data_IF_690472912539
#
_entry.id   IF_690472912539
#
_cell.length_a   1.000
_cell.length_b   1.000
_cell.length_c   1.000
_cell.angle_alpha   90.00
_cell.angle_beta   90.00
_cell.angle_gamma   90.00
#
_symmetry.space_group_name_H-M   'P 1'
#
loop_
_entity.id
_entity.type
_entity.pdbx_description
1 polymer ?
2 non-polymer ?
3 non-polymer ?
4 water ?
#
# COMPACT_ATOMS: atom_id res chain seq x y z
N UNK A 15 36.04 -6.14 -7.80
CA UNK A 15 34.94 -6.13 -8.82
C UNK A 15 34.01 -7.34 -8.72
N UNK A 16 32.91 -7.27 -9.47
CA UNK A 16 31.88 -8.33 -9.52
C UNK A 16 31.43 -8.56 -10.95
N UNK A 17 31.88 -9.65 -11.56
CA UNK A 17 31.52 -9.97 -12.94
C UNK A 17 30.53 -11.15 -13.04
N UNK A 18 29.77 -11.41 -11.98
CA UNK A 18 28.91 -12.59 -11.93
C UNK A 18 27.83 -12.59 -13.03
N UNK A 19 27.19 -11.44 -13.22
CA UNK A 19 26.05 -11.35 -14.16
C UNK A 19 26.50 -11.28 -15.62
N UNK A 20 27.73 -10.84 -15.85
CA UNK A 20 28.34 -10.90 -17.18
C UNK A 20 28.17 -12.31 -17.74
N UNK A 21 27.91 -12.41 -19.04
CA UNK A 21 27.68 -13.69 -19.74
C UNK A 21 26.32 -14.35 -19.50
N UNK A 22 25.54 -13.88 -18.52
CA UNK A 22 24.15 -14.32 -18.37
C UNK A 22 23.35 -13.69 -19.51
N UNK A 23 22.97 -14.50 -20.49
CA UNK A 23 22.12 -14.04 -21.58
C UNK A 23 20.68 -14.45 -21.31
N UNK A 24 20.50 -15.59 -20.65
CA UNK A 24 19.18 -16.13 -20.39
C UNK A 24 18.67 -15.71 -19.02
N UNK A 25 17.77 -14.74 -19.02
CA UNK A 25 17.13 -14.26 -17.79
C UNK A 25 16.06 -13.25 -18.15
N UNK A 26 14.97 -13.27 -17.41
CA UNK A 26 13.93 -12.27 -17.58
C UNK A 26 13.51 -11.70 -16.23
N UNK A 27 13.26 -10.40 -16.20
CA UNK A 27 13.06 -9.68 -14.95
C UNK A 27 11.87 -8.76 -15.08
N UNK A 28 10.99 -8.80 -14.08
CA UNK A 28 9.77 -8.00 -14.08
C UNK A 28 9.67 -7.20 -12.81
N UNK A 29 9.04 -6.04 -12.92
CA UNK A 29 8.62 -5.26 -11.76
C UNK A 29 7.29 -5.83 -11.24
N UNK A 30 7.19 -5.97 -9.92
CA UNK A 30 5.92 -6.29 -9.28
C UNK A 30 5.57 -5.13 -8.35
N UNK A 31 4.39 -4.55 -8.55
CA UNK A 31 3.87 -3.48 -7.68
C UNK A 31 2.69 -4.04 -6.86
N UNK A 32 2.71 -3.79 -5.55
CA UNK A 32 1.64 -4.23 -4.66
C UNK A 32 1.05 -3.04 -3.92
N UNK A 33 -0.28 -2.97 -3.84
CA UNK A 33 -0.95 -1.97 -2.99
C UNK A 33 -0.89 -2.32 -1.52
N UNK A 34 -0.54 -3.56 -1.19
CA UNK A 34 -0.63 -4.06 0.19
C UNK A 34 0.69 -4.58 0.73
N UNK A 35 1.08 -4.06 1.90
CA UNK A 35 2.21 -4.62 2.66
C UNK A 35 1.87 -6.01 3.20
N UNK A 36 0.62 -6.24 3.55
CA UNK A 36 0.21 -7.56 4.03
C UNK A 36 0.52 -8.65 2.98
N UNK A 37 0.24 -8.36 1.71
CA UNK A 37 0.49 -9.34 0.63
C UNK A 37 1.98 -9.64 0.49
N UNK A 38 2.82 -8.62 0.64
CA UNK A 38 4.27 -8.82 0.65
C UNK A 38 4.65 -9.79 1.80
N UNK A 39 4.18 -9.52 3.01
CA UNK A 39 4.48 -10.42 4.16
C UNK A 39 4.02 -11.84 3.93
N UNK A 40 2.82 -12.00 3.39
CA UNK A 40 2.28 -13.33 3.05
C UNK A 40 3.12 -14.02 1.96
N UNK A 41 3.55 -13.24 0.96
CA UNK A 41 4.39 -13.79 -0.10
C UNK A 41 5.69 -14.37 0.45
N UNK A 42 6.34 -13.60 1.33
CA UNK A 42 7.59 -14.02 1.97
C UNK A 42 7.35 -15.27 2.81
N UNK A 43 6.25 -15.27 3.54
CA UNK A 43 5.90 -16.35 4.46
C UNK A 43 5.58 -17.66 3.74
N UNK A 44 4.83 -17.59 2.63
CA UNK A 44 4.36 -18.82 1.98
C UNK A 44 4.93 -19.06 0.60
N UNK A 45 5.83 -18.19 0.14
CA UNK A 45 6.48 -18.37 -1.17
C UNK A 45 5.50 -18.53 -2.32
N UNK A 46 4.51 -17.65 -2.33
CA UNK A 46 3.50 -17.61 -3.37
C UNK A 46 3.22 -16.15 -3.77
N UNK A 47 2.69 -15.97 -4.97
CA UNK A 47 2.24 -14.66 -5.42
C UNK A 47 1.08 -14.83 -6.39
N UNK A 48 0.40 -13.74 -6.68
CA UNK A 48 -0.57 -13.70 -7.76
C UNK A 48 -0.64 -12.26 -8.28
N UNK A 49 -0.73 -12.10 -9.60
CA UNK A 49 -0.86 -10.78 -10.21
C UNK A 49 -2.27 -10.61 -10.79
N UNK A 50 -2.45 -9.56 -11.59
CA UNK A 50 -3.68 -9.37 -12.38
C UNK A 50 -3.80 -10.49 -13.39
N UNK A 51 -4.95 -10.58 -14.05
CA UNK A 51 -5.08 -11.55 -15.13
C UNK A 51 -4.01 -11.32 -16.20
N UNK A 52 -3.88 -10.08 -16.67
CA UNK A 52 -2.93 -9.79 -17.74
C UNK A 52 -1.48 -9.86 -17.24
N UNK A 53 -1.25 -9.51 -15.98
CA UNK A 53 0.06 -9.68 -15.34
C UNK A 53 0.44 -11.15 -15.27
N UNK A 54 -0.46 -11.96 -14.71
CA UNK A 54 -0.27 -13.40 -14.66
C UNK A 54 0.08 -14.00 -16.02
N UNK A 55 -0.63 -13.61 -17.07
CA UNK A 55 -0.37 -14.12 -18.41
C UNK A 55 1.04 -13.78 -18.91
N UNK A 56 1.46 -12.54 -18.68
CA UNK A 56 2.81 -12.09 -19.02
C UNK A 56 3.88 -12.92 -18.34
N UNK A 57 3.71 -13.11 -17.03
CA UNK A 57 4.68 -13.84 -16.23
C UNK A 57 4.68 -15.31 -16.61
N UNK A 58 3.51 -15.87 -16.87
CA UNK A 58 3.40 -17.28 -17.18
C UNK A 58 4.09 -17.59 -18.51
N UNK A 59 3.88 -16.72 -19.49
CA UNK A 59 4.50 -16.88 -20.82
C UNK A 59 6.02 -16.83 -20.72
N UNK A 60 6.53 -15.91 -19.92
CA UNK A 60 7.97 -15.79 -19.70
C UNK A 60 8.55 -17.00 -19.01
N UNK A 61 7.86 -17.48 -17.98
CA UNK A 61 8.31 -18.66 -17.24
C UNK A 61 8.34 -19.90 -18.13
N UNK A 62 7.29 -20.10 -18.91
CA UNK A 62 7.14 -21.29 -19.73
C UNK A 62 8.10 -21.32 -20.91
N UNK A 63 8.36 -20.16 -21.52
CA UNK A 63 9.31 -20.08 -22.63
C UNK A 63 10.77 -20.10 -22.13
N UNK A 64 11.00 -19.76 -20.87
CA UNK A 64 12.34 -19.87 -20.30
C UNK A 64 12.77 -21.33 -20.30
N UNK A 65 11.81 -22.25 -20.10
CA UNK A 65 12.08 -23.69 -20.12
C UNK A 65 13.28 -24.07 -19.24
N UNK A 66 13.32 -23.52 -18.04
CA UNK A 66 14.34 -23.86 -17.06
C UNK A 66 15.78 -23.49 -17.38
N UNK A 67 16.03 -22.77 -18.48
CA UNK A 67 17.41 -22.44 -18.87
C UNK A 67 17.87 -21.07 -18.35
N UNK A 68 17.05 -20.46 -17.50
CA UNK A 68 17.38 -19.18 -16.88
C UNK A 68 16.28 -18.78 -15.92
N UNK A 69 16.57 -17.83 -15.02
CA UNK A 69 15.61 -17.45 -14.01
C UNK A 69 14.64 -16.36 -14.48
N UNK A 70 13.43 -16.35 -13.90
CA UNK A 70 12.54 -15.21 -13.99
C UNK A 70 12.56 -14.54 -12.63
N UNK A 71 13.14 -13.34 -12.56
CA UNK A 71 13.23 -12.60 -11.31
C UNK A 71 12.09 -11.56 -11.22
N UNK A 72 11.68 -11.29 -9.99
CA UNK A 72 10.61 -10.36 -9.70
C UNK A 72 11.15 -9.33 -8.71
N UNK A 73 11.07 -8.06 -9.11
CA UNK A 73 11.53 -6.95 -8.27
C UNK A 73 10.32 -6.28 -7.63
N UNK A 74 10.16 -6.46 -6.31
CA UNK A 74 8.95 -6.08 -5.57
C UNK A 74 9.03 -4.69 -4.96
N UNK A 75 7.91 -3.98 -5.00
CA UNK A 75 7.81 -2.64 -4.44
C UNK A 75 6.35 -2.35 -4.11
N UNK A 76 6.10 -1.83 -2.92
CA UNK A 76 4.75 -1.43 -2.53
C UNK A 76 4.46 -0.04 -3.06
N UNK A 77 3.32 0.10 -3.73
CA UNK A 77 2.85 1.38 -4.27
C UNK A 77 2.89 2.49 -3.24
N UNK A 78 3.59 3.57 -3.57
CA UNK A 78 3.66 4.76 -2.70
C UNK A 78 4.67 4.66 -1.56
N UNK A 79 5.31 3.50 -1.40
CA UNK A 79 6.22 3.25 -0.28
C UNK A 79 7.56 4.01 -0.37
N UNK A 80 7.95 4.41 -1.57
CA UNK A 80 9.25 5.03 -1.79
C UNK A 80 10.45 4.10 -1.88
N UNK A 81 10.26 2.78 -1.75
CA UNK A 81 11.36 1.82 -1.87
C UNK A 81 10.94 0.50 -2.49
N UNK A 82 11.90 -0.21 -3.08
CA UNK A 82 11.72 -1.62 -3.36
C UNK A 82 11.92 -2.38 -2.06
N UNK A 83 11.24 -3.51 -1.92
CA UNK A 83 11.30 -4.29 -0.69
C UNK A 83 11.96 -5.65 -0.87
N UNK A 84 12.35 -6.00 -2.08
CA UNK A 84 13.10 -7.24 -2.28
C UNK A 84 13.01 -7.86 -3.65
N UNK A 85 13.50 -9.10 -3.74
CA UNK A 85 13.61 -9.84 -5.00
C UNK A 85 13.22 -11.28 -4.75
N UNK A 86 12.41 -11.84 -5.65
CA UNK A 86 12.10 -13.26 -5.64
C UNK A 86 12.23 -13.80 -7.04
N UNK A 87 12.39 -15.12 -7.13
CA UNK A 87 12.40 -15.81 -8.41
C UNK A 87 11.08 -16.54 -8.56
N UNK A 88 10.51 -16.48 -9.76
CA UNK A 88 9.31 -17.23 -10.09
C UNK A 88 9.69 -18.71 -10.18
N UNK A 89 8.92 -19.57 -9.53
CA UNK A 89 9.31 -20.98 -9.36
C UNK A 89 8.23 -21.97 -9.80
N UNK A 90 7.21 -21.50 -10.49
CA UNK A 90 6.24 -22.39 -11.10
C UNK A 90 5.46 -21.62 -12.15
N UNK A 91 4.73 -22.35 -12.98
CA UNK A 91 3.79 -21.73 -13.90
C UNK A 91 2.58 -21.29 -13.09
N UNK A 92 1.70 -20.53 -13.71
CA UNK A 92 0.50 -20.04 -13.04
C UNK A 92 -0.58 -21.12 -13.01
N UNK A 93 -1.08 -21.40 -11.80
CA UNK A 93 -2.30 -22.19 -11.60
C UNK A 93 -3.43 -21.17 -11.50
N UNK A 94 -4.28 -21.12 -12.51
CA UNK A 94 -5.32 -20.10 -12.61
C UNK A 94 -6.58 -20.36 -11.75
N UNK A 95 -6.66 -21.54 -11.14
CA UNK A 95 -7.86 -21.97 -10.41
C UNK A 95 -7.49 -22.44 -9.03
N UNK A 96 -7.49 -21.50 -8.08
CA UNK A 96 -7.05 -21.75 -6.72
C UNK A 96 -7.99 -21.06 -5.75
N UNK A 97 -7.78 -21.27 -4.47
CA UNK A 97 -8.63 -20.68 -3.43
C UNK A 97 -8.71 -19.16 -3.56
N UNK A 98 -9.92 -18.62 -3.51
CA UNK A 98 -10.12 -17.17 -3.58
C UNK A 98 -9.87 -16.55 -2.22
N UNK A 99 -9.65 -15.24 -2.20
CA UNK A 99 -9.62 -14.47 -0.96
C UNK A 99 -8.42 -14.65 -0.06
N UNK A 100 -7.33 -15.21 -0.56
CA UNK A 100 -6.15 -15.40 0.29
C UNK A 100 -5.37 -14.09 0.50
N UNK A 101 -5.60 -13.11 -0.37
CA UNK A 101 -4.86 -11.83 -0.30
C UNK A 101 -5.74 -10.72 0.28
N UNK A 102 -5.14 -9.55 0.51
CA UNK A 102 -5.85 -8.44 1.16
C UNK A 102 -7.17 -8.12 0.48
N UNK A 103 -7.15 -7.94 -0.84
CA UNK A 103 -8.38 -7.77 -1.59
C UNK A 103 -8.67 -9.03 -2.43
N UNK A 104 -9.95 -9.25 -2.71
CA UNK A 104 -10.40 -10.49 -3.34
C UNK A 104 -10.52 -10.31 -4.86
N UNK A 105 -9.50 -9.71 -5.45
CA UNK A 105 -9.48 -9.40 -6.89
C UNK A 105 -8.71 -10.43 -7.70
N UNK A 106 -7.89 -11.24 -7.03
CA UNK A 106 -6.85 -12.04 -7.69
C UNK A 106 -7.34 -13.46 -7.97
N UNK A 107 -7.05 -13.95 -9.17
CA UNK A 107 -7.42 -15.30 -9.55
C UNK A 107 -6.17 -16.09 -9.90
N UNK A 108 -5.79 -17.00 -9.02
CA UNK A 108 -4.67 -17.89 -9.29
C UNK A 108 -3.54 -17.73 -8.31
N UNK A 109 -2.48 -18.49 -8.55
CA UNK A 109 -1.35 -18.55 -7.66
C UNK A 109 -0.16 -19.13 -8.41
N UNK A 110 1.04 -18.67 -8.09
CA UNK A 110 2.23 -19.33 -8.54
C UNK A 110 3.26 -19.29 -7.45
N UNK A 111 4.24 -20.19 -7.51
CA UNK A 111 5.26 -20.27 -6.49
C UNK A 111 6.36 -19.26 -6.77
N UNK A 112 6.99 -18.78 -5.70
CA UNK A 112 8.20 -17.96 -5.81
C UNK A 112 9.19 -18.38 -4.75
N UNK A 113 10.44 -17.97 -4.91
CA UNK A 113 11.44 -18.09 -3.85
C UNK A 113 12.06 -16.72 -3.63
N UNK A 114 11.92 -16.18 -2.43
CA UNK A 114 12.49 -14.87 -2.13
C UNK A 114 14.02 -14.97 -1.99
N UNK A 115 14.69 -13.93 -2.47
CA UNK A 115 16.15 -13.89 -2.54
C UNK A 115 16.65 -12.74 -1.67
N UNK A 116 16.12 -11.55 -1.90
CA UNK A 116 16.39 -10.41 -1.04
C UNK A 116 15.10 -9.97 -0.41
N UNK A 117 15.13 -9.86 0.92
CA UNK A 117 14.13 -9.11 1.64
C UNK A 117 14.88 -7.92 2.25
N UNK A 118 14.97 -6.83 1.50
CA UNK A 118 15.61 -5.62 2.00
C UNK A 118 15.03 -4.38 1.32
N UNK A 119 14.90 -3.31 2.08
CA UNK A 119 14.42 -2.06 1.56
C UNK A 119 15.56 -1.34 0.85
N UNK A 120 15.33 -0.98 -0.41
CA UNK A 120 16.26 -0.18 -1.18
C UNK A 120 15.50 1.08 -1.62
N UNK A 121 15.89 2.26 -1.12
CA UNK A 121 15.23 3.51 -1.50
C UNK A 121 15.18 3.69 -3.01
N UNK A 122 14.16 4.38 -3.52
CA UNK A 122 14.07 4.66 -4.96
C UNK A 122 15.21 5.52 -5.47
N UNK A 123 15.70 6.43 -4.62
CA UNK A 123 16.87 7.26 -4.95
C UNK A 123 18.06 6.45 -5.46
N UNK A 124 18.26 5.25 -4.91
CA UNK A 124 19.33 4.34 -5.34
C UNK A 124 19.14 3.74 -6.73
N UNK A 125 17.91 3.74 -7.23
CA UNK A 125 17.57 3.07 -8.49
C UNK A 125 16.99 4.01 -9.56
N UNK A 126 16.70 5.27 -9.22
CA UNK A 126 15.94 6.14 -10.14
C UNK A 126 16.68 6.57 -11.41
N UNK A 127 18.01 6.44 -11.41
CA UNK A 127 18.83 6.78 -12.59
C UNK A 127 18.90 5.67 -13.66
N UNK A 128 18.39 4.49 -13.33
CA UNK A 128 18.29 3.41 -14.32
C UNK A 128 16.97 3.58 -15.04
N UNK A 129 17.02 3.79 -16.35
CA UNK A 129 15.83 4.03 -17.14
C UNK A 129 15.56 2.88 -18.09
N UNK A 130 14.30 2.71 -18.45
CA UNK A 130 13.88 1.59 -19.28
C UNK A 130 13.59 2.05 -20.71
N UNK A 131 14.41 1.60 -21.66
CA UNK A 131 14.21 1.95 -23.07
C UNK A 131 12.88 1.44 -23.63
N UNK A 132 12.35 0.38 -23.04
CA UNK A 132 11.07 -0.19 -23.47
C UNK A 132 9.86 0.47 -22.81
N UNK A 133 10.09 1.39 -21.88
CA UNK A 133 9.02 2.15 -21.24
C UNK A 133 9.31 3.66 -21.35
N UNK A 134 9.49 4.12 -22.57
CA UNK A 134 9.67 5.56 -22.86
C UNK A 134 10.82 6.21 -22.10
N UNK A 135 11.82 5.41 -21.76
CA UNK A 135 12.99 5.87 -20.99
C UNK A 135 12.66 6.38 -19.59
N UNK A 136 11.54 5.92 -19.03
CA UNK A 136 11.17 6.31 -17.68
C UNK A 136 12.03 5.58 -16.66
N UNK A 137 12.29 6.22 -15.51
CA UNK A 137 12.98 5.55 -14.42
C UNK A 137 12.35 4.21 -14.09
N UNK A 138 13.17 3.21 -13.83
CA UNK A 138 12.68 1.90 -13.42
C UNK A 138 11.77 2.04 -12.19
N UNK A 139 12.03 3.08 -11.39
CA UNK A 139 11.24 3.37 -10.21
C UNK A 139 9.85 3.96 -10.49
N UNK A 140 9.56 4.33 -11.73
CA UNK A 140 8.21 4.74 -12.11
C UNK A 140 7.47 3.65 -12.92
N UNK A 141 7.85 2.39 -12.75
CA UNK A 141 7.22 1.28 -13.48
C UNK A 141 5.88 0.86 -12.87
N UNK A 142 5.03 0.27 -13.70
CA UNK A 142 3.78 -0.34 -13.25
C UNK A 142 3.98 -1.84 -13.06
N UNK A 143 2.96 -2.48 -12.48
CA UNK A 143 3.00 -3.92 -12.22
C UNK A 143 3.28 -4.71 -13.50
N UNK A 144 4.17 -5.69 -13.38
CA UNK A 144 4.62 -6.57 -14.47
C UNK A 144 5.23 -5.84 -15.66
N UNK A 145 5.75 -4.64 -15.44
CA UNK A 145 6.64 -4.01 -16.38
C UNK A 145 7.87 -4.91 -16.51
N UNK A 146 8.19 -5.34 -17.74
CA UNK A 146 9.44 -6.07 -17.96
C UNK A 146 10.63 -5.12 -18.04
N UNK A 147 11.78 -5.59 -17.56
CA UNK A 147 13.03 -4.81 -17.51
C UNK A 147 14.03 -5.45 -18.47
N UNK A 148 14.59 -4.66 -19.40
CA UNK A 148 15.59 -5.24 -20.28
C UNK A 148 16.75 -5.80 -19.45
N UNK A 149 17.33 -6.90 -19.93
CA UNK A 149 18.29 -7.66 -19.14
C UNK A 149 19.46 -6.81 -18.66
N UNK A 150 19.99 -5.94 -19.53
CA UNK A 150 21.18 -5.16 -19.19
C UNK A 150 20.87 -4.18 -18.06
N UNK A 151 19.68 -3.57 -18.12
CA UNK A 151 19.21 -2.71 -17.02
C UNK A 151 18.92 -3.55 -15.77
N UNK A 152 18.37 -4.75 -15.95
CA UNK A 152 18.07 -5.63 -14.81
C UNK A 152 19.34 -6.01 -14.03
N UNK A 153 20.43 -6.26 -14.74
CA UNK A 153 21.70 -6.59 -14.09
C UNK A 153 22.17 -5.45 -13.22
N UNK A 154 22.04 -4.23 -13.76
CA UNK A 154 22.38 -3.02 -13.02
C UNK A 154 21.53 -2.86 -11.75
N UNK A 155 20.23 -3.11 -11.85
CA UNK A 155 19.34 -3.00 -10.70
C UNK A 155 19.69 -4.04 -9.62
N UNK A 156 19.90 -5.28 -10.04
CA UNK A 156 20.25 -6.37 -9.13
C UNK A 156 21.52 -6.08 -8.33
N UNK A 157 22.56 -5.59 -9.01
CA UNK A 157 23.85 -5.28 -8.38
C UNK A 157 23.72 -4.17 -7.35
N UNK A 158 22.88 -3.17 -7.64
CA UNK A 158 22.64 -2.08 -6.68
C UNK A 158 21.88 -2.60 -5.47
N UNK A 159 20.85 -3.41 -5.69
CA UNK A 159 20.09 -4.00 -4.61
C UNK A 159 20.98 -4.86 -3.72
N UNK A 160 21.75 -5.74 -4.34
CA UNK A 160 22.63 -6.65 -3.61
C UNK A 160 23.67 -5.93 -2.77
N UNK A 161 24.16 -4.80 -3.27
CA UNK A 161 25.23 -4.06 -2.58
C UNK A 161 24.73 -2.92 -1.70
N UNK A 162 23.42 -2.69 -1.63
CA UNK A 162 22.91 -1.61 -0.77
C UNK A 162 23.00 -2.05 0.68
N UNK A 163 23.51 -1.17 1.54
CA UNK A 163 23.70 -1.48 2.97
C UNK A 163 22.95 -0.50 3.84
N UNK B 16 -30.54 14.95 8.25
CA UNK B 16 -30.16 13.52 8.43
C UNK B 16 -29.98 13.17 9.91
N UNK B 17 -30.06 11.88 10.20
CA UNK B 17 -29.95 11.36 11.56
C UNK B 17 -28.54 11.50 12.12
N UNK B 18 -27.55 11.38 11.23
CA UNK B 18 -26.16 11.27 11.62
C UNK B 18 -25.38 12.58 11.52
N UNK B 19 -24.58 12.86 12.55
CA UNK B 19 -23.64 14.00 12.58
C UNK B 19 -24.29 15.35 12.33
N UNK B 20 -25.53 15.51 12.81
CA UNK B 20 -26.26 16.76 12.64
C UNK B 20 -25.56 17.90 13.38
N UNK B 21 -24.90 17.58 14.49
CA UNK B 21 -24.19 18.57 15.28
C UNK B 21 -22.71 18.26 15.44
N UNK B 22 -21.96 18.56 14.39
CA UNK B 22 -20.56 18.88 14.54
C UNK B 22 -20.57 20.40 14.52
N UNK B 23 -19.90 21.01 15.48
CA UNK B 23 -19.80 22.46 15.51
C UNK B 23 -18.34 22.88 15.33
N UNK B 24 -17.47 22.33 16.16
CA UNK B 24 -16.06 22.74 16.19
C UNK B 24 -15.10 21.67 15.68
N UNK B 25 -15.62 20.55 15.18
CA UNK B 25 -14.80 19.41 14.83
C UNK B 25 -13.76 19.62 13.72
N UNK B 26 -12.79 18.70 13.68
CA UNK B 26 -11.81 18.66 12.60
C UNK B 26 -11.71 17.20 12.13
N UNK B 27 -11.55 17.00 10.82
CA UNK B 27 -11.70 15.67 10.22
C UNK B 27 -10.53 15.37 9.28
N UNK B 28 -10.01 14.14 9.36
CA UNK B 28 -8.85 13.73 8.59
C UNK B 28 -9.06 12.38 7.87
N UNK B 29 -8.42 12.26 6.70
CA UNK B 29 -8.36 10.99 5.99
C UNK B 29 -7.24 10.17 6.62
N UNK B 30 -7.48 8.88 6.80
CA UNK B 30 -6.43 7.94 7.20
C UNK B 30 -6.28 6.92 6.08
N UNK B 31 -5.05 6.69 5.63
CA UNK B 31 -4.78 5.69 4.60
C UNK B 31 -3.86 4.63 5.19
N UNK B 32 -4.04 3.38 4.76
CA UNK B 32 -3.21 2.27 5.24
C UNK B 32 -2.87 1.33 4.10
N UNK B 33 -1.62 0.89 4.01
CA UNK B 33 -1.34 -0.21 3.11
C UNK B 33 -1.27 -1.57 3.84
N UNK B 34 -1.93 -1.66 5.00
CA UNK B 34 -2.13 -2.91 5.73
C UNK B 34 -3.56 -3.05 6.24
N UNK B 35 -4.29 -4.03 5.72
CA UNK B 35 -5.62 -4.34 6.26
C UNK B 35 -5.51 -4.97 7.66
N UNK B 36 -4.45 -5.73 7.91
CA UNK B 36 -4.18 -6.25 9.26
C UNK B 36 -4.14 -5.15 10.32
N UNK B 37 -3.43 -4.06 10.03
CA UNK B 37 -3.35 -2.90 10.93
C UNK B 37 -4.74 -2.34 11.20
N UNK B 38 -5.56 -2.21 10.16
CA UNK B 38 -6.95 -1.78 10.33
C UNK B 38 -7.70 -2.72 11.28
N UNK B 39 -7.58 -4.02 11.05
CA UNK B 39 -8.26 -4.99 11.91
C UNK B 39 -7.77 -4.88 13.35
N UNK B 40 -6.48 -4.63 13.53
CA UNK B 40 -5.92 -4.44 14.87
C UNK B 40 -6.42 -3.14 15.51
N UNK B 41 -6.59 -2.11 14.70
CA UNK B 41 -7.09 -0.82 15.16
C UNK B 41 -8.52 -0.92 15.67
N UNK B 42 -9.32 -1.70 14.96
CA UNK B 42 -10.73 -1.93 15.33
C UNK B 42 -10.82 -2.75 16.62
N UNK B 43 -9.96 -3.75 16.75
CA UNK B 43 -10.02 -4.66 17.89
C UNK B 43 -9.58 -3.99 19.19
N UNK B 44 -8.58 -3.13 19.12
CA UNK B 44 -8.00 -2.53 20.32
C UNK B 44 -8.16 -1.00 20.40
N UNK B 45 -8.89 -0.40 19.47
CA UNK B 45 -9.16 1.04 19.50
C UNK B 45 -7.88 1.88 19.64
N UNK B 46 -6.93 1.61 18.76
CA UNK B 46 -5.69 2.37 18.68
C UNK B 46 -5.30 2.58 17.23
N UNK B 47 -4.47 3.58 16.98
CA UNK B 47 -3.92 3.82 15.66
C UNK B 47 -2.55 4.47 15.79
N UNK B 48 -1.80 4.46 14.70
CA UNK B 48 -0.54 5.17 14.63
C UNK B 48 -0.30 5.51 13.16
N UNK B 49 0.14 6.74 12.90
CA UNK B 49 0.39 7.21 11.55
C UNK B 49 1.89 7.34 11.36
N UNK B 50 2.32 7.98 10.29
CA UNK B 50 3.73 8.34 10.11
C UNK B 50 4.13 9.35 11.19
N UNK B 51 5.43 9.70 11.26
CA UNK B 51 5.88 10.72 12.21
C UNK B 51 5.20 12.05 11.93
N UNK B 52 5.25 12.51 10.68
CA UNK B 52 4.63 13.78 10.31
C UNK B 52 3.09 13.70 10.44
N UNK B 53 2.53 12.55 10.11
CA UNK B 53 1.10 12.31 10.25
C UNK B 53 0.63 12.35 11.68
N UNK B 54 1.38 11.72 12.58
CA UNK B 54 1.07 11.80 14.01
C UNK B 54 1.16 13.24 14.52
N UNK B 55 2.18 13.97 14.07
CA UNK B 55 2.38 15.35 14.51
C UNK B 55 1.22 16.26 14.15
N UNK B 56 0.66 16.08 12.97
CA UNK B 56 -0.51 16.84 12.53
C UNK B 56 -1.74 16.52 13.34
N UNK B 57 -2.00 15.23 13.51
CA UNK B 57 -3.15 14.76 14.28
C UNK B 57 -3.01 15.17 15.76
N UNK B 58 -1.79 15.11 16.27
CA UNK B 58 -1.49 15.49 17.65
C UNK B 58 -1.78 16.98 17.88
N UNK B 59 -1.17 17.82 17.07
CA UNK B 59 -1.40 19.28 17.10
C UNK B 59 -2.89 19.60 16.99
N UNK B 60 -3.57 18.96 16.04
CA UNK B 60 -5.01 19.16 15.87
C UNK B 60 -5.73 18.85 17.16
N UNK B 61 -5.47 17.65 17.69
CA UNK B 61 -6.11 17.18 18.93
C UNK B 61 -5.81 18.06 20.14
N UNK B 62 -4.55 18.44 20.29
CA UNK B 62 -4.13 19.27 21.43
C UNK B 62 -4.76 20.66 21.40
N UNK B 63 -4.69 21.32 20.24
CA UNK B 63 -5.29 22.66 20.08
C UNK B 63 -6.82 22.62 20.14
N UNK B 64 -7.41 21.48 19.81
CA UNK B 64 -8.85 21.31 19.91
C UNK B 64 -9.34 21.50 21.34
N UNK B 65 -8.54 21.07 22.32
CA UNK B 65 -8.86 21.21 23.75
C UNK B 65 -10.19 20.57 24.18
N UNK B 66 -10.59 19.50 23.49
CA UNK B 66 -11.76 18.72 23.87
C UNK B 66 -13.13 19.33 23.61
N UNK B 67 -13.17 20.52 23.00
CA UNK B 67 -14.44 21.24 22.79
C UNK B 67 -15.22 20.77 21.56
N UNK B 68 -14.69 19.76 20.86
CA UNK B 68 -15.38 19.11 19.74
C UNK B 68 -14.54 17.96 19.21
N UNK B 69 -15.12 17.12 18.35
CA UNK B 69 -14.51 15.86 17.92
C UNK B 69 -13.43 15.99 16.85
N UNK B 70 -12.47 15.06 16.86
CA UNK B 70 -11.54 14.86 15.75
C UNK B 70 -11.87 13.52 15.11
N UNK B 71 -12.56 13.54 13.96
CA UNK B 71 -12.92 12.31 13.25
C UNK B 71 -11.85 11.86 12.23
N UNK B 72 -11.81 10.54 12.00
CA UNK B 72 -10.85 9.93 11.09
C UNK B 72 -11.59 9.06 10.09
N UNK B 73 -11.34 9.29 8.80
CA UNK B 73 -12.01 8.54 7.74
C UNK B 73 -11.03 7.53 7.13
N UNK B 74 -11.22 6.25 7.42
CA UNK B 74 -10.24 5.22 7.08
C UNK B 74 -10.46 4.64 5.68
N UNK B 75 -9.37 4.49 4.94
CA UNK B 75 -9.38 3.81 3.62
C UNK B 75 -8.07 3.05 3.41
N UNK B 76 -8.17 1.78 2.99
CA UNK B 76 -7.00 0.97 2.67
C UNK B 76 -6.54 1.26 1.23
N UNK B 77 -5.25 1.57 1.06
CA UNK B 77 -4.70 1.89 -0.27
C UNK B 77 -5.08 0.85 -1.32
N UNK B 78 -5.59 1.33 -2.45
CA UNK B 78 -5.90 0.47 -3.57
C UNK B 78 -7.17 -0.34 -3.44
N UNK B 79 -7.88 -0.21 -2.30
CA UNK B 79 -9.04 -1.06 -2.02
C UNK B 79 -10.29 -0.64 -2.79
N UNK B 80 -10.31 0.62 -3.26
CA UNK B 80 -11.47 1.17 -3.95
C UNK B 80 -12.61 1.58 -3.04
N UNK B 81 -12.41 1.46 -1.72
CA UNK B 81 -13.45 1.66 -0.70
C UNK B 81 -12.91 2.42 0.52
N UNK B 82 -13.80 3.09 1.25
CA UNK B 82 -13.51 3.54 2.60
C UNK B 82 -13.98 2.40 3.49
N UNK B 83 -13.33 2.19 4.62
CA UNK B 83 -13.68 1.05 5.46
C UNK B 83 -14.25 1.45 6.82
N UNK B 84 -14.33 2.74 7.12
CA UNK B 84 -15.05 3.16 8.33
C UNK B 84 -14.67 4.52 8.89
N UNK B 85 -15.17 4.77 10.11
CA UNK B 85 -15.00 6.06 10.77
C UNK B 85 -14.64 5.86 12.24
N UNK B 86 -13.66 6.62 12.72
CA UNK B 86 -13.32 6.63 14.14
C UNK B 86 -13.08 8.04 14.63
N UNK B 87 -13.18 8.23 15.95
CA UNK B 87 -12.83 9.49 16.59
C UNK B 87 -11.52 9.34 17.34
N UNK B 88 -10.60 10.28 17.12
CA UNK B 88 -9.35 10.34 17.88
C UNK B 88 -9.63 10.69 19.34
N UNK B 89 -9.10 9.89 20.27
CA UNK B 89 -9.51 9.97 21.68
C UNK B 89 -8.37 10.22 22.66
N UNK B 90 -7.21 10.61 22.16
CA UNK B 90 -6.09 10.96 23.03
C UNK B 90 -5.00 11.63 22.21
N UNK B 91 -4.07 12.28 22.90
CA UNK B 91 -2.85 12.78 22.28
C UNK B 91 -1.96 11.62 21.87
N UNK B 92 -0.85 11.92 21.23
CA UNK B 92 0.05 10.90 20.72
C UNK B 92 1.20 10.59 21.68
N UNK B 93 1.32 9.31 22.06
CA UNK B 93 2.48 8.76 22.74
C UNK B 93 3.53 8.43 21.70
N UNK B 94 4.70 9.05 21.80
CA UNK B 94 5.80 8.79 20.87
C UNK B 94 6.81 7.76 21.38
N UNK B 95 6.74 7.42 22.67
CA UNK B 95 7.65 6.43 23.28
C UNK B 95 6.86 5.27 23.81
N UNK B 96 6.76 4.22 23.00
CA UNK B 96 5.82 3.15 23.27
C UNK B 96 6.36 1.83 22.65
N UNK B 97 5.65 0.73 22.89
CA UNK B 97 6.14 -0.60 22.51
C UNK B 97 6.38 -0.71 21.01
N UNK B 98 7.52 -1.27 20.62
CA UNK B 98 7.86 -1.44 19.21
C UNK B 98 7.27 -2.72 18.63
N UNK B 99 7.23 -2.78 17.29
CA UNK B 99 6.82 -3.96 16.56
C UNK B 99 5.40 -4.45 16.80
N UNK B 100 4.49 -3.56 17.17
CA UNK B 100 3.10 -3.99 17.39
C UNK B 100 2.21 -3.96 16.11
N UNK B 101 2.67 -3.30 15.06
CA UNK B 101 1.91 -3.20 13.81
C UNK B 101 2.54 -4.11 12.76
N UNK B 102 1.98 -4.08 11.53
CA UNK B 102 2.50 -4.85 10.39
C UNK B 102 3.99 -4.67 10.16
N UNK B 103 4.47 -3.44 10.29
CA UNK B 103 5.88 -3.14 10.13
C UNK B 103 6.38 -2.38 11.35
N UNK B 104 7.70 -2.44 11.55
CA UNK B 104 8.36 -1.77 12.66
C UNK B 104 8.37 -0.25 12.53
N UNK B 105 8.38 0.29 11.32
CA UNK B 105 8.63 1.73 11.19
C UNK B 105 7.50 2.61 11.75
N UNK B 106 6.35 2.00 12.07
CA UNK B 106 5.26 2.73 12.73
C UNK B 106 5.63 2.87 14.19
N UNK B 107 5.72 4.12 14.66
CA UNK B 107 6.20 4.41 16.01
C UNK B 107 5.25 5.33 16.74
N UNK B 108 4.92 4.97 17.97
CA UNK B 108 3.99 5.76 18.75
C UNK B 108 2.60 5.16 18.69
N UNK B 109 1.68 5.77 19.42
CA UNK B 109 0.32 5.26 19.54
C UNK B 109 -0.62 6.36 20.02
N UNK B 110 -1.87 6.32 19.54
CA UNK B 110 -2.94 7.11 20.12
C UNK B 110 -4.25 6.36 20.11
N UNK B 111 -5.16 6.73 21.01
CA UNK B 111 -6.44 6.05 21.16
C UNK B 111 -7.47 6.56 20.16
N UNK B 112 -8.34 5.66 19.72
CA UNK B 112 -9.43 6.03 18.86
C UNK B 112 -10.64 5.29 19.34
N UNK B 113 -11.80 5.68 18.84
CA UNK B 113 -13.03 4.94 19.07
C UNK B 113 -13.70 4.75 17.73
N UNK B 114 -13.86 3.51 17.29
CA UNK B 114 -14.51 3.24 16.02
C UNK B 114 -16.02 3.42 16.13
N UNK B 115 -16.59 4.16 15.18
CA UNK B 115 -18.01 4.46 15.17
C UNK B 115 -18.71 3.63 14.10
N UNK B 116 -18.19 3.68 12.88
CA UNK B 116 -18.67 2.85 11.78
C UNK B 116 -17.55 1.95 11.27
N UNK B 117 -17.84 0.67 11.15
CA UNK B 117 -17.00 -0.26 10.42
C UNK B 117 -17.83 -0.80 9.28
N UNK B 118 -17.58 -0.32 8.06
CA UNK B 118 -18.17 -0.87 6.84
C UNK B 118 -17.55 -0.31 5.56
N UNK B 119 -17.66 -1.08 4.49
CA UNK B 119 -17.06 -0.75 3.23
C UNK B 119 -18.03 0.08 2.43
N UNK B 120 -17.58 1.26 2.00
CA UNK B 120 -18.36 2.17 1.18
C UNK B 120 -17.58 2.43 -0.10
N UNK B 121 -18.14 2.03 -1.27
CA UNK B 121 -17.41 2.27 -2.51
C UNK B 121 -17.05 3.74 -2.73
N UNK B 122 -15.86 3.96 -3.29
CA UNK B 122 -15.40 5.29 -3.67
C UNK B 122 -16.36 6.01 -4.65
N UNK B 123 -17.07 5.24 -5.46
CA UNK B 123 -18.07 5.81 -6.38
C UNK B 123 -19.08 6.70 -5.65
N UNK B 124 -19.39 6.34 -4.40
CA UNK B 124 -20.37 7.06 -3.60
C UNK B 124 -19.82 8.35 -3.02
N UNK B 125 -18.50 8.49 -3.04
CA UNK B 125 -17.82 9.62 -2.41
C UNK B 125 -17.02 10.50 -3.37
N UNK B 126 -16.73 9.99 -4.56
CA UNK B 126 -15.77 10.67 -5.46
C UNK B 126 -16.27 12.01 -6.02
N UNK B 127 -17.55 12.28 -5.91
CA UNK B 127 -18.12 13.58 -6.29
C UNK B 127 -17.78 14.69 -5.30
N UNK B 128 -17.39 14.32 -4.07
CA UNK B 128 -17.03 15.29 -3.03
C UNK B 128 -15.58 15.73 -3.20
N UNK B 129 -15.38 17.03 -3.42
CA UNK B 129 -14.06 17.57 -3.70
C UNK B 129 -13.56 18.44 -2.55
N UNK B 130 -12.24 18.55 -2.44
CA UNK B 130 -11.62 19.30 -1.35
C UNK B 130 -11.00 20.59 -1.83
N UNK B 131 -11.59 21.71 -1.43
CA UNK B 131 -11.12 23.03 -1.86
C UNK B 131 -9.72 23.31 -1.33
N UNK B 132 -9.34 22.67 -0.22
CA UNK B 132 -7.98 22.80 0.31
C UNK B 132 -6.95 21.87 -0.32
N UNK B 133 -7.39 21.00 -1.22
CA UNK B 133 -6.49 20.10 -1.94
C UNK B 133 -6.71 20.20 -3.45
N UNK B 134 -6.52 21.40 -4.00
CA UNK B 134 -6.64 21.66 -5.46
C UNK B 134 -7.94 21.12 -6.05
N UNK B 135 -8.99 21.13 -5.25
CA UNK B 135 -10.29 20.58 -5.64
C UNK B 135 -10.25 19.12 -6.14
N UNK B 136 -9.33 18.32 -5.59
CA UNK B 136 -9.29 16.90 -5.91
C UNK B 136 -10.41 16.15 -5.19
N UNK B 137 -10.89 15.03 -5.77
CA UNK B 137 -11.87 14.20 -5.08
C UNK B 137 -11.34 13.73 -3.70
N UNK B 138 -12.25 13.61 -2.74
CA UNK B 138 -11.87 13.22 -1.38
C UNK B 138 -11.28 11.81 -1.39
N UNK B 139 -11.72 11.02 -2.37
CA UNK B 139 -11.22 9.67 -2.61
C UNK B 139 -9.79 9.60 -3.21
N UNK B 140 -9.21 10.73 -3.59
CA UNK B 140 -7.81 10.79 -4.01
C UNK B 140 -6.91 11.44 -2.97
N UNK B 141 -7.29 11.32 -1.70
CA UNK B 141 -6.53 11.95 -0.62
C UNK B 141 -5.41 11.05 -0.10
N UNK B 142 -4.40 11.70 0.45
CA UNK B 142 -3.28 11.03 1.11
C UNK B 142 -3.54 10.96 2.61
N UNK B 143 -2.76 10.11 3.28
CA UNK B 143 -2.85 9.92 4.72
C UNK B 143 -2.80 11.25 5.47
N UNK B 144 -3.73 11.43 6.41
CA UNK B 144 -3.86 12.65 7.22
C UNK B 144 -4.14 13.94 6.42
N UNK B 145 -4.66 13.82 5.19
CA UNK B 145 -5.24 14.98 4.50
C UNK B 145 -6.39 15.51 5.32
N UNK B 146 -6.30 16.76 5.79
CA UNK B 146 -7.43 17.36 6.50
C UNK B 146 -8.54 17.67 5.48
N UNK B 147 -9.77 17.48 5.91
CA UNK B 147 -10.96 17.65 5.09
C UNK B 147 -11.75 18.86 5.61
N UNK B 148 -12.17 19.77 4.72
CA UNK B 148 -13.05 20.86 5.18
C UNK B 148 -14.32 20.34 5.85
N UNK B 149 -14.71 20.99 6.94
CA UNK B 149 -15.76 20.47 7.80
C UNK B 149 -17.08 20.22 7.07
N UNK B 150 -17.45 21.14 6.19
CA UNK B 150 -18.68 20.98 5.43
C UNK B 150 -18.57 19.78 4.49
N UNK B 151 -17.39 19.56 3.93
CA UNK B 151 -17.19 18.38 3.07
C UNK B 151 -17.15 17.13 3.94
N UNK B 152 -16.49 17.25 5.09
CA UNK B 152 -16.39 16.14 6.03
C UNK B 152 -17.77 15.64 6.43
N UNK B 153 -18.62 16.58 6.80
CA UNK B 153 -19.99 16.29 7.19
C UNK B 153 -20.70 15.47 6.11
N UNK B 154 -20.52 15.86 4.85
CA UNK B 154 -21.14 15.14 3.72
C UNK B 154 -20.63 13.69 3.63
N UNK B 155 -19.32 13.51 3.77
CA UNK B 155 -18.73 12.16 3.69
C UNK B 155 -19.26 11.32 4.84
N UNK B 156 -19.22 11.89 6.04
CA UNK B 156 -19.67 11.18 7.24
C UNK B 156 -21.08 10.67 7.07
N UNK B 157 -21.97 11.54 6.59
CA UNK B 157 -23.37 11.18 6.38
C UNK B 157 -23.55 10.08 5.33
N UNK B 158 -22.77 10.12 4.26
CA UNK B 158 -22.86 9.08 3.20
C UNK B 158 -22.42 7.72 3.74
N UNK B 159 -21.31 7.72 4.48
CA UNK B 159 -20.83 6.50 5.10
C UNK B 159 -21.87 5.98 6.09
N UNK B 160 -22.37 6.89 6.93
CA UNK B 160 -23.31 6.51 7.99
C UNK B 160 -24.55 5.81 7.43
N UNK B 161 -25.07 6.28 6.30
CA UNK B 161 -26.35 5.80 5.80
C UNK B 161 -26.25 4.75 4.71
N UNK B 162 -25.04 4.48 4.22
CA UNK B 162 -24.86 3.56 3.10
C UNK B 162 -25.26 2.12 3.45
N UNK B 163 -25.97 1.47 2.53
CA UNK B 163 -26.43 0.09 2.70
C UNK B 163 -26.70 -0.55 1.35
#
# INVERSE_FOLDING_TARGET
MGSSYHHHHHHSSGENLYFQHMKHGRVFIIKSYSEDDIHRSIKYNIWCSTEHGNKRLDAAYRSMNGKGPVYLLFSVNGSGHFCGVAEMKSAVDYNTCAGVWSQDKWKGRFDVRWIFVKDVPNSQLRHIRLENNENKPVTNSRDTQEVPLEKAKQVLKIIASYKHTTS
MGSSYHHHHHHSSGENLYFQHMKHGRVFIIKSYSEDDIHRSIKYNIWCSTEHGNKRLDAAYRSMNGKGPVYLLFSVNGSGHFCGVAEMKSAVDYNTCAGVWSQDKWKGRFDVRWIFVKDVPNSQLRHIRLENNENKPVTNSRDTQEVPLEKAKQVLKIIASYKHTTS
#
